data_IF_212976230488
#
_entry.id   IF_212976230488
#
_cell.length_a   1.000
_cell.length_b   1.000
_cell.length_c   1.000
_cell.angle_alpha   90.00
_cell.angle_beta   90.00
_cell.angle_gamma   90.00
#
_symmetry.space_group_name_H-M   'P 1'
#
loop_
_entity.id
_entity.type
_entity.pdbx_description
1 polymer ?
#
# COMPACT_ATOMS: atom_id res chain seq x y z
N UNK A 1 -23.21 54.09 -6.91
CA UNK A 1 -23.81 52.77 -6.44
C UNK A 1 -25.33 52.73 -7.49
N UNK A 2 -24.59 51.66 -8.04
CA UNK A 2 -25.75 50.94 -8.81
C UNK A 2 -26.80 51.51 -9.18
N UNK A 3 -27.04 51.78 -10.66
CA UNK A 3 -28.05 51.48 -11.24
C UNK A 3 -28.58 50.15 -11.57
N UNK A 4 -30.07 50.20 -11.14
CA UNK A 4 -30.35 48.79 -11.06
C UNK A 4 -31.56 49.00 -12.47
N UNK A 5 -31.42 48.37 -13.64
CA UNK A 5 -32.21 48.53 -14.71
C UNK A 5 -33.05 47.32 -14.74
N UNK A 6 -34.30 46.89 -14.44
CA UNK A 6 -35.29 46.42 -14.45
C UNK A 6 -35.90 46.21 -15.79
N UNK A 7 -35.87 45.38 -16.75
CA UNK A 7 -36.16 45.09 -17.98
C UNK A 7 -37.44 44.16 -17.94
N UNK A 8 -38.59 44.51 -18.63
CA UNK A 8 -39.44 43.61 -18.30
C UNK A 8 -40.24 42.68 -18.74
N UNK A 9 -40.69 41.44 -18.43
CA UNK A 9 -41.22 40.27 -18.88
C UNK A 9 -41.85 40.34 -19.85
N UNK A 10 -41.72 40.37 -20.89
CA UNK A 10 -43.15 40.51 -22.38
C UNK A 10 -43.23 38.80 -22.09
N UNK A 11 -44.84 39.06 -21.89
CA UNK A 11 -45.86 37.77 -22.38
C UNK A 11 -45.86 37.04 -23.70
N UNK A 12 -45.03 35.82 -23.70
CA UNK A 12 -45.57 35.16 -25.22
C UNK A 12 -46.71 34.34 -24.74
N UNK A 13 -47.81 34.27 -25.80
CA UNK A 13 -49.17 33.25 -25.34
C UNK A 13 -48.74 31.42 -26.15
N UNK A 14 -49.19 31.43 -25.29
CA UNK A 14 -48.84 29.51 -25.32
C UNK A 14 -50.12 29.08 -26.18
N UNK A 15 -50.35 27.77 -27.07
CA UNK A 15 -51.66 27.11 -26.56
C UNK A 15 -51.80 26.90 -28.64
N UNK A 16 -52.13 26.01 -29.34
CA UNK A 16 -51.07 24.96 -29.35
C UNK A 16 -51.36 24.28 -30.53
N UNK A 17 -50.37 23.23 -30.94
CA UNK A 17 -50.34 22.30 -32.07
C UNK A 17 -50.37 20.95 -31.68
N UNK A 18 -51.08 20.12 -31.10
CA UNK A 18 -51.11 18.85 -30.95
C UNK A 18 -51.03 18.10 -32.81
N UNK A 19 -49.90 17.27 -33.34
CA UNK A 19 -50.15 16.21 -33.95
C UNK A 19 -49.29 15.71 -34.34
N UNK A 20 -48.53 14.32 -34.58
CA UNK A 20 -47.75 13.67 -35.11
C UNK A 20 -46.52 13.38 -34.46
N UNK A 21 -46.63 11.81 -33.80
CA UNK A 21 -46.11 11.71 -32.73
C UNK A 21 -44.62 10.89 -33.50
N UNK A 22 -43.46 10.63 -33.04
CA UNK A 22 -42.41 9.18 -33.01
C UNK A 22 -41.88 9.18 -31.61
N UNK A 23 -41.99 7.88 -31.12
CA UNK A 23 -41.39 7.02 -29.67
C UNK A 23 -40.05 7.49 -29.91
N UNK A 24 -39.90 7.98 -28.41
CA UNK A 24 -38.97 8.22 -27.72
C UNK A 24 -38.80 6.46 -26.45
N UNK A 25 -38.77 5.99 -27.34
CA UNK A 25 -38.44 4.09 -26.28
C UNK A 25 -37.35 4.57 -25.28
N UNK A 26 -37.23 4.48 -24.23
CA UNK A 26 -35.99 4.12 -23.52
C UNK A 26 -34.75 5.21 -23.17
N UNK A 27 -34.13 6.09 -22.48
CA UNK A 27 -32.96 6.49 -22.50
C UNK A 27 -33.00 6.36 -20.58
N UNK A 28 -33.57 6.16 -19.59
CA UNK A 28 -33.45 5.88 -18.33
C UNK A 28 -32.14 5.23 -17.29
N UNK A 29 -31.96 4.28 -18.19
CA UNK A 29 -30.58 3.14 -17.86
C UNK A 29 -29.02 3.44 -18.07
N UNK A 30 -28.76 4.88 -17.67
CA UNK A 30 -27.33 5.01 -18.01
C UNK A 30 -26.69 5.40 -16.43
N UNK A 31 -27.24 5.24 -15.50
CA UNK A 31 -26.87 5.71 -14.35
C UNK A 31 -26.44 4.45 -12.85
N UNK A 32 -25.69 3.73 -13.47
CA UNK A 32 -25.29 2.12 -13.09
C UNK A 32 -23.94 1.73 -13.07
N UNK A 33 -23.03 2.52 -14.09
CA UNK A 33 -22.13 2.25 -14.60
C UNK A 33 -20.58 2.87 -13.86
N UNK A 34 -20.90 3.85 -12.74
CA UNK A 34 -20.11 4.78 -12.39
C UNK A 34 -19.20 3.99 -10.72
N UNK A 35 -19.38 2.31 -10.54
CA UNK A 35 -18.63 2.25 -9.68
C UNK A 35 -17.28 1.25 -10.04
N UNK A 36 -17.12 0.86 -11.46
CA UNK A 36 -16.24 -0.13 -11.95
C UNK A 36 -14.55 0.96 -11.68
N UNK A 37 -14.59 1.47 -11.32
CA UNK A 37 -12.90 2.15 -11.54
C UNK A 37 -12.40 2.84 -10.03
N UNK A 38 -12.65 1.61 -8.96
CA UNK A 38 -11.59 1.59 -7.45
C UNK A 38 -10.21 1.45 -8.80
N UNK A 39 -9.34 2.43 -8.32
CA UNK A 39 -7.79 1.74 -8.17
C UNK A 39 -7.44 0.44 -6.94
N UNK A 40 -7.23 -0.02 -8.07
CA UNK A 40 -6.95 -1.50 -7.47
C UNK A 40 -5.29 -0.75 -7.07
N UNK A 41 -4.95 -0.83 -5.90
CA UNK A 41 -4.15 -0.61 -5.21
C UNK A 41 -3.48 -1.65 -5.44
N UNK A 42 -2.41 -2.43 -6.37
CA UNK A 42 -1.56 -3.04 -6.94
C UNK A 42 -0.96 -3.47 -5.62
N UNK A 43 -0.52 -4.18 -4.39
CA UNK A 43 0.06 -4.90 -3.75
C UNK A 43 1.62 -4.62 -4.66
N UNK A 44 2.49 -4.34 -4.29
CA UNK A 44 3.92 -4.22 -4.62
C UNK A 44 4.15 -5.89 -5.04
N UNK A 45 4.74 -6.86 -5.95
CA UNK A 45 5.23 -7.85 -5.64
C UNK A 45 6.37 -7.87 -4.67
N UNK A 46 6.14 -8.92 -3.71
CA UNK A 46 7.20 -9.24 -2.71
C UNK A 46 9.11 -9.38 -3.26
N UNK A 47 8.83 -9.43 -4.73
CA UNK A 47 10.21 -9.84 -4.97
C UNK A 47 10.81 -8.31 -5.66
N UNK A 48 9.60 -7.33 -5.74
CA UNK A 48 10.12 -5.90 -6.17
C UNK A 48 10.60 -4.99 -5.43
N UNK A 49 10.68 -5.14 -3.73
CA UNK A 49 11.16 -4.43 -2.66
C UNK A 49 12.65 -4.68 -2.25
N UNK A 50 13.12 -6.15 -2.97
CA UNK A 50 14.53 -6.81 -2.61
C UNK A 50 15.29 -5.76 -3.31
N UNK A 51 16.62 -5.88 -2.59
CA UNK A 51 17.78 -4.99 -3.24
C UNK A 51 18.78 -6.46 -4.25
N UNK A 52 18.46 -7.19 -2.71
CA UNK A 52 19.27 -8.85 -3.12
C UNK A 52 18.84 -10.02 -2.37
N UNK A 53 18.23 -10.93 -3.39
CA UNK A 53 17.46 -11.89 -3.45
C UNK A 53 18.41 -12.82 -2.53
N UNK A 54 17.87 -13.69 -1.68
CA UNK A 54 18.83 -14.58 -0.93
C UNK A 54 18.31 -16.07 -0.97
N UNK A 55 17.07 -16.03 -0.25
CA UNK A 55 16.55 -17.40 -0.54
C UNK A 55 14.91 -17.07 -0.46
N UNK A 56 14.70 -16.91 -1.80
CA UNK A 56 13.00 -17.54 -1.73
C UNK A 56 12.08 -17.73 -1.29
N UNK A 57 12.49 -19.29 -0.96
CA UNK A 57 11.80 -19.91 -0.24
C UNK A 57 11.61 -19.81 1.54
N UNK A 58 12.47 -19.05 1.97
CA UNK A 58 12.51 -18.72 3.52
C UNK A 58 11.39 -18.17 4.15
N UNK A 59 11.43 -18.86 5.34
CA UNK A 59 9.75 -18.58 5.69
C UNK A 59 10.25 -18.50 7.56
N UNK A 60 10.12 -17.32 8.13
CA UNK A 60 10.58 -17.32 9.50
C UNK A 60 9.23 -17.80 10.35
N UNK A 61 9.67 -19.16 11.47
CA UNK A 61 8.57 -19.80 11.94
C UNK A 61 7.80 -18.75 13.39
N UNK A 62 7.33 -19.00 14.23
CA UNK A 62 6.54 -18.82 14.95
C UNK A 62 7.69 -19.11 16.72
N UNK A 63 8.16 -19.33 16.85
CA UNK A 63 9.27 -19.96 17.44
C UNK A 63 10.83 -19.50 17.19
N UNK A 64 10.88 -19.22 16.29
CA UNK A 64 11.99 -18.10 15.88
C UNK A 64 11.73 -16.78 16.00
N UNK A 65 10.54 -16.60 15.80
CA UNK A 65 10.52 -15.03 16.05
C UNK A 65 10.23 -14.95 17.81
N UNK A 66 9.77 -15.69 18.39
CA UNK A 66 9.29 -15.60 19.97
C UNK A 66 10.54 -15.16 20.57
N UNK A 67 11.99 -16.50 19.98
CA UNK A 67 13.18 -16.25 20.80
C UNK A 67 14.01 -15.42 20.33
N UNK A 68 13.62 -14.34 18.67
CA UNK A 68 14.07 -13.35 18.73
C UNK A 68 13.46 -12.42 19.40
N UNK A 69 12.79 -12.24 19.75
CA UNK A 69 11.88 -11.08 20.76
C UNK A 69 12.25 -11.34 21.86
N UNK A 70 13.56 -12.15 22.85
CA UNK A 70 13.90 -12.07 23.85
C UNK A 70 15.59 -11.59 23.66
N UNK A 71 16.00 -10.93 22.78
CA UNK A 71 17.17 -10.38 22.52
C UNK A 71 16.89 -9.11 22.56
N UNK A 72 18.25 -8.93 23.51
CA UNK A 72 18.23 -7.31 23.93
C UNK A 72 18.74 -6.28 22.75
N UNK A 73 18.37 -5.68 22.30
CA UNK A 73 19.10 -4.61 21.64
C UNK A 73 19.85 -3.64 22.44
N UNK A 74 21.49 -3.19 21.65
CA UNK A 74 21.78 -3.77 20.58
C UNK A 74 22.25 -5.06 21.36
N UNK A 75 22.49 -6.04 20.40
CA UNK A 75 22.71 -7.38 20.15
C UNK A 75 23.88 -7.70 18.88
N UNK A 76 25.01 -8.71 19.11
CA UNK A 76 25.78 -8.75 18.27
C UNK A 76 25.04 -10.07 16.94
N UNK A 77 24.89 -9.19 15.59
CA UNK A 77 24.54 -9.58 14.33
C UNK A 77 24.73 -11.30 14.12
N UNK A 78 25.60 -11.41 14.75
CA UNK A 78 26.15 -13.13 14.55
C UNK A 78 24.78 -13.88 15.18
N UNK A 79 24.74 -13.27 16.54
CA UNK A 79 23.64 -14.15 17.60
C UNK A 79 22.40 -13.63 16.54
N UNK A 80 21.63 -13.42 16.44
CA UNK A 80 20.61 -12.62 15.83
C UNK A 80 20.16 -14.11 14.47
N UNK A 81 21.57 -13.91 13.09
CA UNK A 81 21.85 -14.82 12.54
C UNK A 81 21.62 -16.19 13.06
N UNK A 82 22.10 -16.06 14.09
CA UNK A 82 22.22 -17.99 14.25
C UNK A 82 20.74 -18.72 14.84
N UNK A 83 19.93 -17.37 15.45
CA UNK A 83 18.47 -17.84 15.93
C UNK A 83 17.12 -17.55 14.31
N UNK A 84 17.56 -17.14 13.83
CA UNK A 84 16.88 -16.97 12.76
C UNK A 84 17.61 -17.93 11.47
N UNK A 85 16.74 -18.37 10.57
CA UNK A 85 17.83 -19.00 10.05
C UNK A 85 17.83 -17.74 8.07
N UNK A 86 18.58 -18.07 7.38
CA UNK A 86 18.67 -17.06 5.92
C UNK A 86 17.36 -16.40 5.53
N UNK A 87 17.36 -14.73 5.76
CA UNK A 87 16.50 -14.38 5.14
C UNK A 87 16.01 -14.79 3.48
N UNK A 88 14.58 -13.84 3.44
CA UNK A 88 14.37 -14.38 2.21
C UNK A 88 15.01 -13.53 0.93
N UNK A 89 15.07 -12.25 1.62
CA UNK A 89 15.88 -11.04 0.56
C UNK A 89 16.50 -10.05 1.81
N UNK A 90 17.33 -9.44 1.11
CA UNK A 90 17.85 -8.19 1.95
C UNK A 90 17.24 -6.58 0.98
N UNK A 91 16.99 -5.67 1.97
CA UNK A 91 16.01 -4.28 1.34
C UNK A 91 16.88 -3.90 1.27
N UNK A 92 17.03 -2.77 0.65
CA UNK A 92 17.87 -1.47 0.11
C UNK A 92 18.35 -0.79 1.57
N UNK A 93 19.47 -0.52 1.75
CA UNK A 93 20.14 0.26 3.26
C UNK A 93 19.26 1.43 3.41
N UNK A 94 18.92 1.50 4.73
CA UNK A 94 18.71 3.62 4.62
C UNK A 94 19.79 4.11 5.32
N UNK A 95 20.11 5.60 5.39
CA UNK A 95 21.13 6.25 6.57
C UNK A 95 19.76 7.01 6.65
N UNK A 96 19.39 7.29 8.40
CA UNK A 96 18.27 7.83 8.61
C UNK A 96 19.04 9.12 10.06
N UNK A 97 20.04 8.73 10.10
CA UNK A 97 21.34 9.68 10.64
C UNK A 97 22.55 9.94 10.13
N UNK A 98 23.26 11.06 9.97
CA UNK A 98 24.56 11.30 9.36
C UNK A 98 25.65 10.09 9.88
N UNK A 99 25.98 9.09 9.07
CA UNK A 99 27.21 8.21 9.35
C UNK A 99 26.68 6.49 9.73
N UNK A 100 25.10 6.62 10.39
CA UNK A 100 24.40 5.31 10.40
C UNK A 100 24.24 4.72 9.13
N UNK A 101 24.15 3.71 8.45
CA UNK A 101 23.71 3.18 7.27
C UNK A 101 23.16 1.71 8.24
N UNK A 102 21.84 1.73 7.59
CA UNK A 102 21.17 0.38 8.48
C UNK A 102 20.48 -0.38 7.44
N UNK A 103 21.48 -1.57 7.09
CA UNK A 103 21.03 -2.95 6.57
C UNK A 103 19.46 -3.70 7.11
N UNK A 104 19.22 -3.86 6.61
CA UNK A 104 18.01 -4.31 6.50
C UNK A 104 17.34 -5.78 5.49
N UNK A 105 17.32 -7.20 6.57
CA UNK A 105 16.65 -7.94 5.92
C UNK A 105 15.62 -8.51 6.30
N UNK A 106 14.69 -9.05 5.30
CA UNK A 106 13.34 -9.60 5.44
C UNK A 106 13.15 -10.83 5.14
N UNK A 107 11.87 -11.02 6.17
CA UNK A 107 11.73 -12.48 6.69
C UNK A 107 10.31 -12.54 6.88
N UNK A 108 9.41 -13.22 5.37
CA UNK A 108 7.99 -13.53 5.43
C UNK A 108 7.52 -14.70 6.74
N UNK A 109 6.32 -14.20 7.37
CA UNK A 109 6.11 -14.85 8.41
C UNK A 109 5.30 -16.13 8.09
N UNK A 110 5.82 -17.45 8.04
CA UNK A 110 5.38 -18.93 7.89
C UNK A 110 3.86 -18.95 8.54
N UNK A 111 3.40 -18.64 9.55
CA UNK A 111 1.68 -18.47 10.50
C UNK A 111 1.20 -17.33 10.20
N UNK A 112 1.30 -15.82 9.29
CA UNK A 112 0.74 -14.84 8.84
C UNK A 112 1.06 -14.49 7.56
N UNK A 113 0.20 -14.69 6.24
CA UNK A 113 0.63 -13.91 5.24
C UNK A 113 0.51 -12.97 5.05
N UNK A 114 1.37 -12.31 3.96
CA UNK A 114 1.93 -10.90 3.92
C UNK A 114 2.55 -10.27 4.37
N UNK A 115 2.83 -10.73 6.04
CA UNK A 115 2.90 -10.29 6.97
C UNK A 115 4.81 -10.56 6.96
N UNK A 116 5.68 -9.38 7.29
CA UNK A 116 7.31 -9.62 7.29
C UNK A 116 7.89 -9.14 8.14
N UNK A 117 8.83 -9.63 9.28
CA UNK A 117 9.64 -9.10 9.93
C UNK A 117 10.95 -8.60 9.35
N UNK A 118 11.02 -7.33 9.68
CA UNK A 118 12.41 -6.76 8.95
C UNK A 118 13.07 -6.96 10.04
N UNK A 119 14.47 -7.10 10.28
CA UNK A 119 15.54 -6.82 11.00
C UNK A 119 16.61 -6.18 9.98
N UNK A 120 16.56 -5.04 11.50
CA UNK A 120 17.94 -3.57 11.50
C UNK A 120 19.44 -4.44 11.83
N UNK A 121 20.22 -3.97 10.96
CA UNK A 121 21.61 -4.17 11.34
C UNK A 121 22.37 -3.26 11.01
N UNK A 122 23.51 -2.42 12.25
CA UNK A 122 24.44 -1.65 11.97
C UNK A 122 25.45 -2.08 12.13
N UNK A 123 26.43 -2.26 10.72
CA UNK A 123 27.42 -3.20 10.74
C UNK A 123 27.58 -4.31 11.51
N UNK A 124 28.23 -4.88 12.83
CA UNK A 124 28.36 -6.14 13.23
C UNK A 124 27.23 -6.12 14.82
N UNK A 125 26.43 -4.86 14.79
CA UNK A 125 24.81 -4.92 15.56
C UNK A 125 23.49 -5.27 15.10
N UNK A 126 22.89 -6.06 15.59
CA UNK A 126 21.56 -6.34 15.69
C UNK A 126 20.75 -4.67 16.62
N UNK A 127 19.85 -3.85 15.90
CA UNK A 127 19.64 -2.74 16.18
C UNK A 127 18.09 -2.63 16.76
N UNK A 128 17.75 -3.67 16.07
CA UNK A 128 16.27 -3.72 15.86
C UNK A 128 15.56 -4.44 15.30
N UNK A 129 13.94 -4.38 14.97
CA UNK A 129 13.12 -5.36 14.43
C UNK A 129 11.67 -4.24 14.10
N UNK A 130 11.37 -4.60 12.76
CA UNK A 130 9.75 -4.11 12.66
C UNK A 130 8.53 -4.80 11.96
N UNK A 131 7.76 -4.99 12.07
CA UNK A 131 7.07 -5.63 11.06
C UNK A 131 6.46 -4.59 9.86
N UNK A 132 6.65 -5.09 8.35
CA UNK A 132 5.44 -4.53 7.56
C UNK A 132 4.45 -5.37 7.01
N UNK A 133 3.33 -5.19 6.05
CA UNK A 133 2.38 -5.70 5.55
C UNK A 133 2.87 -4.93 3.99
N UNK A 134 3.17 -6.00 2.94
CA UNK A 134 3.44 -5.63 1.71
C UNK A 134 2.21 -5.70 0.68
#
# INVERSE_FOLDING_TARGET
MFLKEIPKIAKKKLEPIVVGGILLVAASLQFVNGLENMPQVREPEPDSICEEMILPKAELSGEQLAKLLTVPEPSERSKVQKLLSQPYCRLPSLSVRAGAITERDAYPLGFDQGTWLIVLYEGENYVGYGFKRF
#
